data_IF_673220146017
#
_entry.id   IF_673220146017
#
_cell.length_a   1.000
_cell.length_b   1.000
_cell.length_c   1.000
_cell.angle_alpha   90.00
_cell.angle_beta   90.00
_cell.angle_gamma   90.00
#
_symmetry.space_group_name_H-M   'P 1'
#
loop_
_entity.id
_entity.type
_entity.pdbx_description
1 polymer ?
#
# COMPACT_ATOMS: atom_id res chain seq x y z
N UNK A 1 23.55 -30.63 -21.89
CA UNK A 1 24.66 -30.67 -21.02
C UNK A 1 25.61 -29.65 -20.67
N UNK A 2 25.38 -28.69 -19.55
CA UNK A 2 26.44 -27.84 -18.84
C UNK A 2 25.97 -27.95 -17.60
N UNK A 3 27.13 -28.15 -16.54
CA UNK A 3 26.81 -28.55 -15.23
C UNK A 3 27.16 -26.75 -14.95
N UNK A 4 26.89 -26.32 -13.68
CA UNK A 4 27.52 -26.16 -12.68
C UNK A 4 26.44 -25.20 -11.63
N UNK A 5 26.52 -25.98 -10.27
CA UNK A 5 26.36 -25.03 -9.19
C UNK A 5 27.54 -26.91 -7.79
N UNK A 6 28.28 -26.19 -7.24
CA UNK A 6 28.96 -26.74 -6.68
C UNK A 6 28.48 -26.65 -5.14
N UNK A 7 28.69 -27.67 -4.67
CA UNK A 7 28.66 -28.46 -3.18
C UNK A 7 27.49 -27.98 -2.70
N UNK A 8 26.86 -29.33 -2.24
CA UNK A 8 25.55 -30.05 -1.36
C UNK A 8 25.68 -31.43 -1.64
N UNK A 9 26.53 -31.58 -0.38
CA UNK A 9 26.68 -33.65 -0.25
C UNK A 9 25.79 -34.18 -0.01
N UNK A 10 25.73 -35.24 -0.15
CA UNK A 10 24.54 -36.11 0.32
C UNK A 10 24.29 -36.11 1.68
N UNK A 11 23.15 -35.59 2.22
CA UNK A 11 22.65 -36.05 3.43
C UNK A 11 21.59 -36.67 2.98
N UNK A 12 21.28 -37.83 2.99
CA UNK A 12 19.75 -38.52 3.34
C UNK A 12 18.81 -37.75 4.14
N UNK A 13 18.43 -36.96 3.71
CA UNK A 13 17.18 -36.22 4.37
C UNK A 13 16.37 -37.30 5.07
N UNK A 14 15.20 -37.41 6.03
CA UNK A 14 14.38 -38.09 6.83
C UNK A 14 13.11 -38.36 5.50
N UNK A 15 12.23 -39.53 5.23
CA UNK A 15 11.15 -39.08 4.52
C UNK A 15 10.15 -38.37 4.65
N UNK A 16 10.80 -36.88 4.19
CA UNK A 16 9.43 -36.22 4.24
C UNK A 16 7.84 -36.50 4.41
N UNK A 17 7.50 -36.61 5.70
CA UNK A 17 5.70 -37.22 6.03
C UNK A 17 4.81 -35.80 4.82
N UNK A 18 3.95 -36.38 3.94
CA UNK A 18 2.96 -35.63 3.32
C UNK A 18 2.91 -34.40 4.28
N UNK A 19 2.38 -34.45 5.40
CA UNK A 19 2.10 -32.97 5.88
C UNK A 19 2.99 -31.75 6.20
N UNK A 20 4.43 -32.27 6.51
CA UNK A 20 5.58 -31.99 6.34
C UNK A 20 6.40 -31.40 5.39
N UNK A 21 6.29 -31.94 4.37
CA UNK A 21 6.22 -31.78 2.77
C UNK A 21 5.80 -30.35 2.52
N UNK A 22 3.95 -30.40 2.78
CA UNK A 22 3.06 -29.43 2.67
C UNK A 22 3.80 -27.97 3.46
N UNK A 23 4.00 -27.92 4.64
CA UNK A 23 4.14 -27.14 5.31
C UNK A 23 5.96 -26.49 4.57
N UNK A 24 6.97 -27.29 4.21
CA UNK A 24 8.00 -26.73 4.13
C UNK A 24 7.68 -25.61 2.65
N UNK A 25 6.78 -26.70 1.76
CA UNK A 25 6.22 -26.01 0.72
C UNK A 25 5.53 -24.74 0.13
N UNK A 26 4.69 -24.33 1.85
CA UNK A 26 4.11 -23.61 1.59
C UNK A 26 5.11 -22.00 2.14
N UNK A 27 6.20 -22.61 2.69
CA UNK A 27 7.08 -21.70 2.96
C UNK A 27 8.73 -21.52 2.42
N UNK A 28 8.33 -22.19 1.53
CA UNK A 28 9.49 -22.04 0.08
C UNK A 28 9.52 -20.57 -0.42
N UNK A 29 10.58 -19.88 -0.48
CA UNK A 29 10.59 -19.42 -1.81
C UNK A 29 9.88 -18.97 -3.05
N UNK A 30 8.64 -18.23 -3.06
CA UNK A 30 8.08 -18.71 -4.52
C UNK A 30 8.70 -18.83 -5.58
N UNK A 31 9.81 -18.48 -5.87
CA UNK A 31 10.71 -18.77 -7.41
C UNK A 31 11.08 -19.69 -7.41
N UNK A 32 11.71 -20.07 -6.03
CA UNK A 32 12.41 -21.37 -5.70
C UNK A 32 11.76 -22.78 -5.93
N UNK A 33 10.21 -22.57 -5.11
CA UNK A 33 9.32 -23.37 -5.44
C UNK A 33 8.72 -23.57 -6.88
N UNK A 34 8.76 -22.43 -7.39
CA UNK A 34 8.21 -22.69 -9.19
C UNK A 34 9.27 -23.27 -10.45
N UNK A 35 10.24 -22.73 -9.62
CA UNK A 35 11.79 -24.30 -10.13
C UNK A 35 11.96 -25.75 -10.59
N UNK A 36 11.51 -25.89 -8.86
CA UNK A 36 11.96 -26.97 -8.13
C UNK A 36 10.49 -27.71 -9.31
N UNK A 37 9.32 -27.55 -8.56
CA UNK A 37 8.27 -28.05 -9.20
C UNK A 37 8.08 -28.15 -10.68
N UNK A 38 8.34 -26.79 -11.37
CA UNK A 38 8.24 -26.94 -13.11
C UNK A 38 8.82 -28.11 -13.12
N UNK A 39 9.91 -28.93 -12.57
CA UNK A 39 11.01 -29.87 -13.13
C UNK A 39 10.03 -31.51 -12.99
N UNK A 40 9.21 -31.22 -11.94
CA UNK A 40 9.08 -32.52 -11.20
C UNK A 40 6.92 -32.81 -11.38
N UNK A 41 7.02 -33.31 -12.15
CA UNK A 41 5.25 -33.65 -12.19
C UNK A 41 4.46 -33.91 -11.42
N UNK A 42 4.87 -34.96 -10.22
CA UNK A 42 4.26 -35.45 -9.07
C UNK A 42 4.19 -34.40 -8.09
N UNK A 43 5.12 -33.33 -8.07
CA UNK A 43 4.60 -32.21 -6.95
C UNK A 43 4.04 -31.11 -7.65
N UNK A 44 3.72 -31.12 -9.34
CA UNK A 44 2.95 -30.19 -9.92
C UNK A 44 1.54 -30.50 -9.57
N UNK A 45 1.09 -31.90 -9.31
CA UNK A 45 -0.03 -32.48 -8.81
C UNK A 45 -0.31 -31.34 -7.06
N UNK A 46 0.55 -32.00 -6.91
CA UNK A 46 0.38 -31.50 -5.03
C UNK A 46 0.33 -29.74 -4.55
N UNK A 47 1.38 -29.22 -5.57
CA UNK A 47 1.88 -27.85 -5.47
C UNK A 47 0.36 -26.81 -5.27
N UNK A 48 -0.49 -27.62 -6.31
CA UNK A 48 -1.56 -27.01 -6.75
C UNK A 48 -2.88 -26.96 -5.64
N UNK A 49 -2.65 -27.52 -4.55
CA UNK A 49 -3.43 -27.67 -2.81
C UNK A 49 -2.69 -27.00 -2.37
N UNK A 50 -1.28 -26.12 -2.47
CA UNK A 50 -0.82 -25.63 -1.25
C UNK A 50 -0.52 -24.21 -1.79
N UNK A 51 -1.47 -23.57 -0.47
CA UNK A 51 -1.33 -21.59 -0.81
C UNK A 51 0.24 -21.32 -1.14
N UNK A 52 -0.19 -20.35 -2.31
CA UNK A 52 1.69 -19.27 -2.54
C UNK A 52 1.28 -18.33 -1.77
N UNK A 53 2.14 -18.38 -0.71
CA UNK A 53 2.59 -16.34 -0.32
C UNK A 53 4.05 -15.50 -0.67
N UNK A 54 3.36 -14.66 -1.10
CA UNK A 54 4.48 -13.72 -1.70
C UNK A 54 4.41 -12.42 -1.05
N UNK A 55 5.15 -12.07 -0.51
CA UNK A 55 5.56 -10.66 -0.02
C UNK A 55 5.02 -9.71 -0.71
N UNK A 56 5.68 -9.62 -1.92
CA UNK A 56 5.57 -8.36 -3.00
C UNK A 56 4.77 -8.74 -4.42
N UNK A 57 3.81 -8.35 -4.74
CA UNK A 57 3.47 -8.80 -6.28
C UNK A 57 2.96 -7.38 -6.80
N UNK A 58 3.54 -6.95 -8.07
CA UNK A 58 3.54 -5.84 -8.79
C UNK A 58 2.88 -6.19 -9.82
N UNK A 59 1.95 -5.47 -10.21
CA UNK A 59 1.64 -6.11 -11.76
C UNK A 59 1.60 -4.40 -12.66
N UNK A 60 1.98 -4.35 -13.68
CA UNK A 60 1.89 -3.28 -14.49
C UNK A 60 1.58 -3.64 -15.91
N UNK A 61 1.56 -2.75 -16.87
CA UNK A 61 1.00 -2.87 -18.02
C UNK A 61 2.15 -3.62 -19.04
N UNK A 62 3.11 -3.55 -18.75
CA UNK A 62 4.75 -4.17 -19.43
C UNK A 62 5.66 -5.27 -18.59
N UNK A 63 5.41 -4.79 -17.29
CA UNK A 63 6.12 -5.79 -16.27
C UNK A 63 5.25 -6.51 -15.26
N UNK A 64 5.53 -7.63 -14.37
CA UNK A 64 5.30 -8.63 -13.65
C UNK A 64 6.05 -8.53 -12.39
N UNK A 65 6.44 -7.74 -11.56
CA UNK A 65 7.29 -8.31 -10.21
C UNK A 65 6.50 -9.22 -9.11
N UNK A 66 7.73 -10.28 -9.19
CA UNK A 66 7.18 -11.34 -7.89
C UNK A 66 8.27 -11.25 -7.08
N UNK A 67 8.25 -10.63 -5.38
CA UNK A 67 9.01 -10.72 -4.65
C UNK A 67 10.44 -10.17 -5.18
N UNK A 68 11.43 -10.86 -5.48
CA UNK A 68 12.75 -9.92 -6.42
C UNK A 68 13.10 -10.57 -7.79
N UNK A 69 11.89 -11.03 -8.39
CA UNK A 69 12.29 -11.36 -9.91
C UNK A 69 11.01 -10.33 -10.55
N UNK A 70 11.62 -9.15 -11.33
CA UNK A 70 11.19 -8.65 -12.25
C UNK A 70 11.06 -9.52 -13.51
N UNK A 71 9.67 -9.47 -14.03
CA UNK A 71 9.81 -9.71 -15.60
C UNK A 71 9.26 -8.43 -16.56
N UNK A 72 9.89 -8.04 -17.20
CA UNK A 72 9.64 -7.23 -18.43
C UNK A 72 9.06 -7.94 -19.77
N UNK A 73 8.08 -8.05 -19.83
CA UNK A 73 7.47 -7.89 -21.50
C UNK A 73 7.62 -6.70 -22.42
N UNK A 74 8.56 -6.80 -23.52
CA UNK A 74 8.30 -6.10 -24.35
C UNK A 74 8.03 -6.41 -25.49
N UNK A 75 7.95 -6.33 -27.17
CA UNK A 75 7.53 -6.29 -28.22
C UNK A 75 8.64 -6.93 -28.61
N UNK A 76 10.11 -7.19 -28.24
CA UNK A 76 11.07 -7.67 -28.64
C UNK A 76 11.13 -9.26 -28.13
N UNK A 77 10.93 -9.65 -26.93
CA UNK A 77 10.31 -10.59 -26.13
C UNK A 77 10.04 -10.83 -24.61
N UNK A 78 10.33 -11.60 -23.73
CA UNK A 78 10.77 -11.34 -21.92
C UNK A 78 12.18 -11.14 -21.51
N UNK A 79 12.13 -9.95 -20.46
CA UNK A 79 13.02 -9.86 -19.68
C UNK A 79 13.42 -10.02 -18.53
N UNK A 80 13.73 -11.09 -17.88
CA UNK A 80 14.36 -11.42 -16.43
C UNK A 80 15.01 -10.90 -15.60
N UNK A 81 14.82 -10.13 -14.83
CA UNK A 81 15.84 -9.65 -13.77
C UNK A 81 15.45 -9.89 -12.38
N UNK A 82 17.07 -10.53 -11.61
CA UNK A 82 16.79 -10.82 -10.22
C UNK A 82 18.47 -10.69 -9.99
N UNK A 83 18.50 -10.19 -8.47
CA UNK A 83 19.75 -9.88 -8.14
C UNK A 83 20.84 -8.95 -8.71
N UNK A 84 20.11 -8.11 -9.96
CA UNK A 84 21.31 -7.56 -10.97
C UNK A 84 21.49 -8.60 -12.09
N UNK A 85 21.06 -9.69 -12.10
CA UNK A 85 21.55 -10.60 -13.40
C UNK A 85 20.32 -10.90 -14.01
N UNK A 86 20.50 -10.15 -15.05
CA UNK A 86 19.64 -10.24 -16.16
C UNK A 86 19.60 -11.45 -17.31
N UNK A 87 18.59 -12.09 -17.80
CA UNK A 87 17.97 -13.18 -18.74
C UNK A 87 17.52 -12.95 -19.81
N UNK A 88 17.28 -12.66 -21.44
CA UNK A 88 16.08 -12.22 -21.64
C UNK A 88 15.97 -13.18 -22.52
N UNK A 89 14.69 -13.49 -23.37
CA UNK A 89 14.18 -14.57 -24.33
C UNK A 89 13.16 -13.84 -25.04
N UNK A 90 13.95 -14.33 -26.32
CA UNK A 90 13.12 -13.45 -27.30
C UNK A 90 11.83 -14.54 -28.26
N UNK A 91 10.67 -13.71 -28.06
CA UNK A 91 9.61 -14.27 -28.33
C UNK A 91 8.52 -13.29 -28.97
N UNK A 92 7.63 -13.46 -30.05
CA UNK A 92 6.67 -13.20 -30.91
C UNK A 92 5.44 -13.12 -30.20
N UNK A 93 5.61 -13.17 -28.52
CA UNK A 93 4.04 -13.15 -27.79
C UNK A 93 3.46 -11.84 -27.89
N UNK A 94 2.27 -11.23 -28.29
CA UNK A 94 2.11 -9.88 -27.57
C UNK A 94 1.91 -9.86 -26.05
N UNK A 95 2.71 -8.44 -25.53
CA UNK A 95 2.94 -7.86 -24.52
C UNK A 95 1.67 -8.32 -23.38
N UNK A 96 0.87 -8.60 -23.86
CA UNK A 96 -0.68 -8.67 -22.74
C UNK A 96 -0.82 -10.41 -23.05
N UNK A 97 0.10 -11.10 -23.88
CA UNK A 97 -0.16 -12.46 -23.98
C UNK A 97 0.79 -13.33 -22.76
N UNK A 98 2.11 -12.49 -22.68
CA UNK A 98 3.30 -12.70 -22.14
C UNK A 98 2.79 -12.91 -20.61
N UNK A 99 2.40 -11.63 -20.45
CA UNK A 99 1.28 -11.24 -18.89
C UNK A 99 0.82 -12.44 -18.48
N UNK A 100 -0.43 -12.62 -19.31
CA UNK A 100 -1.11 -13.76 -18.94
C UNK A 100 -0.54 -15.25 -18.95
N UNK A 101 0.13 -15.13 -19.19
CA UNK A 101 1.11 -16.26 -19.80
C UNK A 101 2.02 -16.31 -18.12
N UNK A 102 2.45 -15.57 -17.93
CA UNK A 102 3.31 -15.54 -16.80
C UNK A 102 2.50 -15.30 -15.29
N UNK A 103 1.53 -14.64 -15.36
CA UNK A 103 0.12 -15.16 -13.96
C UNK A 103 -0.23 -16.38 -14.16
N UNK A 104 -0.52 -17.13 -15.58
CA UNK A 104 -0.71 -18.47 -15.64
C UNK A 104 -0.05 -19.66 -14.89
N UNK A 105 1.62 -19.71 -15.45
CA UNK A 105 2.56 -19.97 -14.69
C UNK A 105 2.91 -20.22 -13.17
N UNK A 106 3.12 -18.88 -12.64
CA UNK A 106 3.23 -18.26 -11.03
C UNK A 106 2.00 -18.69 -9.97
N UNK A 107 0.81 -18.04 -10.70
CA UNK A 107 -0.16 -17.88 -9.98
C UNK A 107 -1.31 -18.90 -9.78
N UNK A 108 -1.88 -18.81 -10.91
CA UNK A 108 -2.80 -19.78 -11.58
C UNK A 108 -2.90 -21.27 -11.35
N UNK A 109 -3.64 -21.54 -11.03
CA UNK A 109 -4.44 -23.04 -10.11
C UNK A 109 -3.57 -23.28 -8.71
N UNK A 110 -3.28 -22.42 -8.30
CA UNK A 110 -2.81 -21.97 -6.54
C UNK A 110 -4.75 -22.15 -6.07
N UNK A 111 -4.53 -23.29 -4.84
CA UNK A 111 -5.27 -23.33 -3.98
C UNK A 111 -5.62 -21.77 -3.24
N UNK A 112 -5.08 -20.91 -2.96
CA UNK A 112 -4.81 -19.55 -2.28
C UNK A 112 -3.78 -18.97 -2.43
N UNK A 113 -3.70 -17.81 -3.11
CA UNK A 113 -2.61 -17.20 -2.95
C UNK A 113 -2.63 -15.82 -1.98
N UNK A 114 -1.90 -15.70 -0.93
CA UNK A 114 -1.66 -14.81 -0.29
C UNK A 114 -0.07 -14.09 -0.53
N UNK A 115 -0.61 -12.50 -0.98
CA UNK A 115 0.42 -11.82 -1.05
C UNK A 115 0.21 -10.48 0.06
N UNK A 116 1.30 -10.22 0.77
CA UNK A 116 1.47 -9.40 1.64
C UNK A 116 1.16 -7.50 0.95
N UNK A 117 1.88 -7.02 -0.20
CA UNK A 117 1.69 -6.06 -0.76
C UNK A 117 1.15 -6.25 -2.03
N UNK A 118 0.47 -5.84 -2.65
CA UNK A 118 -0.14 -5.66 -3.91
C UNK A 118 -0.10 -4.46 -4.68
N UNK A 119 0.92 -4.39 -5.21
CA UNK A 119 1.01 -3.01 -6.55
C UNK A 119 0.28 -3.36 -7.43
N UNK A 120 -0.46 -2.19 -7.80
CA UNK A 120 -1.27 -2.17 -8.93
C UNK A 120 -1.25 -1.03 -10.12
N UNK A 121 0.18 -0.81 -10.90
CA UNK A 121 -0.26 -0.06 -11.55
C UNK A 121 -0.42 0.60 -12.48
N UNK A 122 -1.05 -0.10 -13.34
CA UNK A 122 -1.71 -0.25 -15.14
C UNK A 122 -3.20 -0.54 -14.91
N UNK A 123 -4.26 0.14 -15.93
CA UNK A 123 -5.65 -0.34 -15.93
C UNK A 123 -5.53 -0.87 -17.06
N UNK A 124 -4.46 -1.16 -18.16
CA UNK A 124 -4.44 -1.69 -19.11
C UNK A 124 -4.14 -3.32 -19.29
N UNK A 125 -4.56 -3.50 -17.95
CA UNK A 125 -3.93 -5.17 -17.75
C UNK A 125 -5.06 -5.84 -18.42
N UNK A 126 -4.52 -7.15 -19.37
CA UNK A 126 -5.20 -7.47 -19.84
C UNK A 126 -6.66 -8.21 -19.45
N UNK A 127 -7.41 -8.69 -20.16
CA UNK A 127 -8.54 -9.08 -19.47
C UNK A 127 -8.06 -11.06 -19.15
N UNK A 128 -8.01 -10.36 -17.77
CA UNK A 128 -7.13 -12.01 -16.75
C UNK A 128 -8.90 -12.46 -16.08
N UNK A 129 -9.75 -11.84 -16.72
CA UNK A 129 -10.72 -12.50 -15.80
C UNK A 129 -11.27 -13.80 -15.81
N UNK A 130 -11.03 -14.52 -16.66
CA UNK A 130 -10.94 -15.86 -17.14
C UNK A 130 -9.96 -16.57 -16.56
N UNK A 131 -8.87 -15.80 -15.51
CA UNK A 131 -8.21 -16.66 -15.14
C UNK A 131 -8.10 -17.20 -13.31
N UNK A 132 -9.73 -16.81 -13.32
CA UNK A 132 -9.92 -16.88 -11.45
C UNK A 132 -9.06 -17.26 -10.74
N UNK A 133 -8.57 -15.48 -10.32
CA UNK A 133 -7.27 -15.27 -9.64
C UNK A 133 -8.18 -14.44 -8.69
N UNK A 134 -7.93 -14.81 -7.05
CA UNK A 134 -8.56 -13.77 -5.85
C UNK A 134 -7.44 -13.59 -5.25
N UNK A 135 -6.90 -13.00 -4.73
CA UNK A 135 -6.05 -12.19 -3.94
C UNK A 135 -5.83 -11.77 -2.67
N UNK A 136 -5.57 -12.95 -1.35
CA UNK A 136 -5.80 -12.24 0.18
C UNK A 136 -4.41 -11.20 0.03
N UNK A 137 -4.67 -10.26 0.59
CA UNK A 137 -3.53 -8.68 0.51
C UNK A 137 -4.44 -8.15 1.79
N UNK A 138 -3.06 -7.71 2.59
CA UNK A 138 -2.58 -6.88 3.85
C UNK A 138 -2.51 -5.26 3.33
N UNK A 139 -1.78 -5.29 1.94
CA UNK A 139 -1.51 -3.89 1.80
C UNK A 139 -1.90 -3.90 0.43
N UNK A 140 -2.60 -2.58 0.29
CA UNK A 140 -3.23 -2.06 -1.82
C UNK A 140 -2.56 -1.37 -1.63
N UNK A 141 -1.42 -0.86 -3.04
CA UNK A 141 -0.92 0.04 -4.17
C UNK A 141 -1.96 0.53 -5.18
N UNK A 142 -2.39 1.24 -5.31
CA UNK A 142 -3.33 1.55 -6.97
C UNK A 142 -3.53 2.88 -7.04
N UNK A 143 -2.47 3.33 -7.51
CA UNK A 143 -1.91 4.96 -7.50
C UNK A 143 -2.93 6.02 -8.43
N UNK A 144 -3.87 5.11 -9.21
CA UNK A 144 -5.06 6.07 -9.96
C UNK A 144 -6.59 5.28 -9.76
N UNK A 145 -7.64 5.80 -9.98
CA UNK A 145 -8.72 5.12 -9.68
C UNK A 145 -8.80 4.08 -10.49
N UNK A 146 -8.68 4.50 -11.84
CA UNK A 146 -8.88 2.78 -12.22
C UNK A 146 -8.09 2.24 -11.88
N UNK A 147 -6.76 2.03 -11.64
CA UNK A 147 -6.27 0.80 -11.11
C UNK A 147 -6.88 0.17 -9.57
N UNK A 148 -7.35 1.25 -8.87
CA UNK A 148 -8.16 0.83 -7.61
C UNK A 148 -8.96 -0.31 -8.17
N UNK A 149 -10.26 0.49 -8.89
CA UNK A 149 -11.44 -0.32 -9.59
C UNK A 149 -11.26 -1.64 -10.24
N UNK A 150 -10.27 -1.84 -10.96
CA UNK A 150 -9.24 -2.78 -11.43
C UNK A 150 -8.90 -4.07 -10.18
N UNK A 151 -8.16 -3.71 -9.56
CA UNK A 151 -7.50 -4.25 -8.45
C UNK A 151 -8.37 -4.91 -7.51
N UNK A 152 -9.82 -3.65 -6.89
CA UNK A 152 -10.50 -4.46 -6.04
C UNK A 152 -11.02 -5.72 -6.35
N UNK A 153 -11.46 -5.63 -8.07
CA UNK A 153 -12.09 -7.22 -8.78
C UNK A 153 -10.99 -8.69 -8.15
N UNK A 154 -9.57 -8.31 -8.28
CA UNK A 154 -8.71 -9.47 -7.40
C UNK A 154 -8.63 -10.05 -5.94
N UNK A 155 -9.15 -9.00 -4.82
CA UNK A 155 -8.90 -8.79 -3.89
C UNK A 155 -9.95 -10.38 -3.30
N UNK A 156 -9.36 -11.01 -2.39
CA UNK A 156 -10.80 -11.85 -1.73
C UNK A 156 -11.07 -11.17 -0.61
N UNK A 157 -12.67 -10.86 -0.19
CA UNK A 157 -12.87 -10.44 0.11
C UNK A 157 -12.48 -11.03 2.23
N UNK A 158 -12.39 -11.87 2.08
CA UNK A 158 -11.34 -12.38 3.37
C UNK A 158 -10.04 -11.61 3.90
N UNK A 159 -9.87 -10.55 3.10
CA UNK A 159 -8.73 -9.83 3.13
C UNK A 159 -9.21 -8.39 3.88
N UNK A 160 -10.79 -8.09 3.89
CA UNK A 160 -10.89 -7.08 5.16
C UNK A 160 -11.05 -7.24 6.20
N UNK A 161 -10.81 -6.11 7.60
CA UNK A 161 -9.97 -5.04 6.69
C UNK A 161 -8.28 -5.05 6.48
N UNK A 162 -8.43 -4.29 5.42
CA UNK A 162 -7.03 -4.20 4.43
C UNK A 162 -5.83 -3.31 6.07
N UNK A 163 -4.75 -3.77 6.31
CA UNK A 163 -3.41 -2.62 7.01
C UNK A 163 -3.42 -1.43 6.69
N UNK A 164 -3.15 -1.14 5.04
CA UNK A 164 -2.80 -0.15 5.00
C UNK A 164 -3.86 -0.32 3.06
N UNK A 165 -3.88 1.06 2.32
CA UNK A 165 -4.60 1.46 1.30
C UNK A 165 -3.86 2.43 0.54
N UNK A 166 -3.48 2.78 -0.45
CA UNK A 166 -2.83 3.55 -1.06
C UNK A 166 -3.36 3.60 -2.55
N UNK A 167 -4.03 4.94 -2.64
CA UNK A 167 -5.17 5.14 -4.07
C UNK A 167 -4.71 6.71 -4.06
N UNK A 168 -5.64 6.86 -5.29
CA UNK A 168 -5.96 8.48 -5.99
C UNK A 168 -6.99 9.05 -4.80
N UNK A 169 -6.91 10.68 -4.80
CA UNK A 169 -8.03 11.34 -3.72
C UNK A 169 -9.09 11.09 -4.13
N UNK A 170 -10.21 10.42 -4.97
CA UNK A 170 -11.34 10.19 -5.27
C UNK A 170 -12.11 9.82 -4.01
N UNK A 171 -13.51 10.92 -4.06
CA UNK A 171 -14.62 10.72 -3.02
C UNK A 171 -15.57 10.13 -4.04
N UNK A 172 -15.57 9.18 -5.44
CA UNK A 172 -16.39 8.50 -5.45
C UNK A 172 -15.60 7.21 -4.66
N UNK A 173 -14.93 7.18 -3.90
CA UNK A 173 -14.03 5.54 -3.78
C UNK A 173 -13.68 5.58 -2.21
N UNK A 174 -14.28 6.40 -1.74
CA UNK A 174 -14.36 6.58 -0.25
C UNK A 174 -15.45 6.00 0.59
N UNK A 175 -16.28 5.27 -0.18
CA UNK A 175 -17.51 4.36 0.51
C UNK A 175 -17.01 3.16 0.23
N UNK A 176 -16.72 3.07 -0.51
CA UNK A 176 -15.80 1.87 -1.13
C UNK A 176 -15.87 0.38 0.42
N UNK A 177 -15.81 -0.53 0.73
CA UNK A 177 -15.31 -1.04 1.69
C UNK A 177 -14.30 -0.96 2.32
N UNK A 178 -13.28 -1.43 1.44
CA UNK A 178 -12.44 -1.14 1.04
C UNK A 178 -10.93 -0.33 1.48
N UNK A 179 -11.67 0.75 1.47
CA UNK A 179 -11.06 2.08 1.68
C UNK A 179 -11.78 2.08 2.85
N UNK A 180 -13.06 2.22 3.11
CA UNK A 180 -13.25 2.75 4.63
C UNK A 180 -12.72 1.80 5.59
N UNK A 181 -12.69 0.88 5.85
CA UNK A 181 -12.03 0.10 6.99
C UNK A 181 -10.85 0.13 7.31
N UNK A 182 -9.87 0.47 5.74
CA UNK A 182 -8.47 -0.02 6.04
C UNK A 182 -7.93 1.00 7.33
N UNK A 183 -6.84 0.74 7.66
CA UNK A 183 -6.15 0.91 9.23
C UNK A 183 -6.15 2.18 9.10
N UNK A 184 -4.92 2.50 7.88
CA UNK A 184 -4.33 3.50 7.28
C UNK A 184 -4.56 3.55 5.82
N UNK A 185 -5.19 4.73 5.25
CA UNK A 185 -5.83 5.29 4.15
C UNK A 185 -4.30 6.11 3.81
N UNK A 186 -3.84 5.72 2.51
CA UNK A 186 -2.57 6.73 1.94
C UNK A 186 -3.65 7.06 0.43
N UNK A 187 -3.69 8.60 0.70
CA UNK A 187 -4.28 9.20 -0.60
C UNK A 187 -3.11 10.06 -1.38
N UNK A 188 -2.60 9.30 -2.53
CA UNK A 188 -1.42 10.41 -3.40
C UNK A 188 -2.08 11.14 -4.18
N UNK A 189 -2.00 12.76 -3.95
CA UNK A 189 -2.20 13.81 -4.61
C UNK A 189 -0.62 14.03 -5.67
N UNK A 190 -1.15 13.87 -6.24
CA UNK A 190 0.46 14.10 -7.86
C UNK A 190 -0.33 14.97 -8.51
N UNK A 191 -1.66 15.58 -8.59
CA UNK A 191 -1.91 16.48 -9.51
C UNK A 191 -2.43 18.02 -8.57
N UNK A 192 -2.40 18.93 -8.78
CA UNK A 192 -2.72 20.10 -8.32
C UNK A 192 -4.47 20.19 -7.98
N UNK A 193 -4.94 19.13 -7.09
CA UNK A 193 -6.55 18.99 -6.61
C UNK A 193 -6.76 20.06 -5.31
N UNK A 194 -7.70 20.53 -5.23
CA UNK A 194 -8.22 21.16 -3.70
C UNK A 194 -9.35 19.42 -3.81
N UNK A 195 -8.87 19.53 -2.23
CA UNK A 195 -9.52 18.20 -1.30
C UNK A 195 -10.56 19.32 -0.35
N UNK A 196 -11.57 19.37 -0.37
CA UNK A 196 -12.40 19.84 -0.12
C UNK A 196 -13.22 19.20 1.13
N UNK A 197 -13.88 20.32 2.28
CA UNK A 197 -13.96 19.58 3.50
C UNK A 197 -15.46 18.78 3.70
N UNK A 198 -15.86 18.50 2.13
CA UNK A 198 -16.88 17.56 1.98
C UNK A 198 -16.24 16.48 1.50
N UNK A 199 -15.42 15.94 0.80
CA UNK A 199 -14.20 15.07 0.78
C UNK A 199 -13.84 14.53 1.91
N UNK A 200 -13.25 15.20 2.75
CA UNK A 200 -12.85 15.20 4.43
C UNK A 200 -13.29 14.54 5.00
N UNK A 201 -14.82 14.84 5.44
CA UNK A 201 -16.01 14.28 6.02
C UNK A 201 -16.44 12.89 5.99
N UNK A 202 -16.16 12.69 4.38
CA UNK A 202 -16.17 10.90 4.01
C UNK A 202 -15.32 9.99 4.32
N UNK A 203 -13.66 10.34 5.19
CA UNK A 203 -12.86 10.07 5.55
C UNK A 203 -13.25 9.34 7.23
N UNK A 204 -13.57 8.18 7.28
CA UNK A 204 -13.77 7.85 8.66
C UNK A 204 -12.41 6.67 9.03
N UNK A 205 -11.51 6.87 8.58
CA UNK A 205 -10.58 5.92 8.61
C UNK A 205 -9.76 6.47 9.69
N UNK A 206 -9.41 5.47 10.98
CA UNK A 206 -8.54 5.84 11.64
C UNK A 206 -7.20 6.56 11.74
N UNK A 207 -6.29 6.59 10.44
CA UNK A 207 -5.38 7.52 9.82
C UNK A 207 -5.61 7.50 8.36
N UNK A 208 -5.88 8.93 8.39
CA UNK A 208 -5.30 9.41 6.39
C UNK A 208 -4.29 9.72 6.51
N UNK A 209 -3.31 9.49 5.28
CA UNK A 209 -2.28 10.14 5.37
C UNK A 209 -2.04 10.82 3.81
N UNK A 210 -2.36 11.85 3.56
CA UNK A 210 -2.44 12.83 1.88
C UNK A 210 -0.78 12.99 1.67
N UNK A 211 -0.52 12.13 0.77
CA UNK A 211 0.50 11.99 0.18
C UNK A 211 1.02 12.96 -1.19
N UNK A 212 1.44 13.96 -0.71
CA UNK A 212 1.48 15.56 -1.76
C UNK A 212 2.53 15.67 -2.10
N UNK A 213 2.89 15.48 -3.63
CA UNK A 213 3.77 15.86 -4.51
C UNK A 213 3.74 17.22 -4.89
N UNK A 214 2.76 17.68 -4.99
CA UNK A 214 2.59 19.01 -5.70
C UNK A 214 2.43 19.63 -4.48
N UNK A 215 1.68 20.87 -4.86
CA UNK A 215 1.01 21.97 -3.86
C UNK A 215 -0.61 21.82 -3.76
N UNK A 216 -1.32 20.78 -3.47
CA UNK A 216 -2.27 20.56 -3.37
C UNK A 216 -3.50 20.77 -1.92
N UNK A 217 -4.51 21.92 -2.55
CA UNK A 217 -4.92 22.49 -1.35
C UNK A 217 -5.81 21.47 -0.83
N UNK A 218 -5.47 21.48 1.02
CA UNK A 218 -6.54 20.78 1.34
C UNK A 218 -7.20 21.26 2.35
N UNK A 219 -8.36 21.46 2.80
CA UNK A 219 -9.13 22.40 3.32
C UNK A 219 -9.49 21.71 4.72
N UNK A 220 -8.11 21.59 5.54
CA UNK A 220 -8.10 21.53 7.05
C UNK A 220 -8.99 22.27 7.94
N UNK A 221 -8.49 23.44 7.97
CA UNK A 221 -8.79 24.35 8.72
C UNK A 221 -10.23 25.03 8.71
N UNK A 222 -10.94 25.08 7.48
CA UNK A 222 -12.84 24.55 7.77
C UNK A 222 -12.73 23.31 8.15
N UNK A 223 -12.79 22.16 7.80
CA UNK A 223 -13.36 21.28 8.57
C UNK A 223 -12.64 21.19 10.04
N UNK A 224 -11.69 21.90 10.76
CA UNK A 224 -11.70 21.82 12.15
C UNK A 224 -12.56 22.88 12.96
N UNK A 225 -12.92 24.46 12.12
CA UNK A 225 -13.87 25.06 11.89
C UNK A 225 -15.33 24.28 12.07
N UNK A 226 -15.76 23.30 11.43
CA UNK A 226 -16.68 22.65 11.14
C UNK A 226 -17.09 21.57 12.35
N UNK A 227 -16.58 20.93 12.55
CA UNK A 227 -16.24 19.92 13.97
C UNK A 227 -16.42 21.02 15.18
N UNK A 228 -15.85 22.52 15.26
CA UNK A 228 -15.72 23.00 16.36
C UNK A 228 -17.88 23.36 16.57
N UNK A 229 -17.87 24.08 15.25
CA UNK A 229 -19.52 24.55 15.51
C UNK A 229 -20.43 23.68 15.69
N UNK A 230 -20.12 22.17 15.19
CA UNK A 230 -20.84 21.20 15.28
C UNK A 230 -20.89 20.21 16.50
N UNK A 231 -19.56 20.31 17.59
CA UNK A 231 -19.40 19.70 18.42
C UNK A 231 -18.90 18.06 18.16
N UNK A 232 -18.25 18.08 17.04
CA UNK A 232 -18.46 16.34 16.78
C UNK A 232 -17.10 15.98 17.15
N UNK A 233 -17.43 14.77 17.80
CA UNK A 233 -15.66 14.28 18.10
C UNK A 233 -15.17 13.85 16.90
N UNK A 234 -13.74 14.05 17.15
CA UNK A 234 -13.09 13.80 15.95
C UNK A 234 -11.80 12.25 16.24
N UNK A 235 -12.32 11.41 15.41
CA UNK A 235 -11.39 10.20 15.92
C UNK A 235 -10.66 10.17 14.81
N UNK A 236 -10.38 10.93 13.50
CA UNK A 236 -9.29 10.57 12.60
C UNK A 236 -8.28 11.31 12.06
N UNK A 237 -7.01 10.75 12.41
CA UNK A 237 -5.84 11.43 12.40
C UNK A 237 -5.17 11.99 11.25
N UNK A 238 -5.16 12.84 10.89
CA UNK A 238 -4.98 13.88 9.32
C UNK A 238 -3.06 14.09 9.26
N UNK A 239 -2.71 13.18 8.56
CA UNK A 239 -1.03 13.42 7.90
C UNK A 239 -1.08 13.87 6.73
N UNK A 240 -0.55 16.00 6.61
CA UNK A 240 0.03 15.93 5.48
C UNK A 240 1.04 15.86 5.32
N UNK A 241 2.15 14.78 4.19
CA UNK A 241 3.34 14.74 4.01
C UNK A 241 3.74 15.29 2.53
N UNK A 242 4.90 16.01 2.90
CA UNK A 242 5.45 16.66 1.88
C UNK A 242 6.49 17.15 1.80
N UNK A 243 7.78 17.04 0.55
CA UNK A 243 8.98 17.40 0.63
C UNK A 243 9.42 18.64 0.65
N UNK A 244 8.03 19.77 0.79
CA UNK A 244 8.16 20.58 0.27
C UNK A 244 7.94 21.95 1.67
N UNK A 245 9.07 22.40 1.86
CA UNK A 245 8.78 23.28 3.22
C UNK A 245 8.30 24.32 3.22
N UNK A 246 8.14 24.98 1.88
CA UNK A 246 7.24 26.05 1.76
C UNK A 246 5.77 25.70 1.83
N UNK A 247 5.71 24.76 1.65
CA UNK A 247 3.82 24.03 1.97
C UNK A 247 3.86 24.28 3.09
N UNK A 248 4.54 23.26 4.18
CA UNK A 248 4.31 23.08 5.36
C UNK A 248 4.02 24.52 5.82
N UNK A 249 4.87 25.63 5.95
CA UNK A 249 4.88 26.93 6.70
C UNK A 249 3.58 27.60 6.17
N UNK A 250 3.57 27.68 4.66
CA UNK A 250 1.99 28.31 4.18
C UNK A 250 0.86 27.41 4.87
N UNK A 251 0.32 26.25 5.23
CA UNK A 251 -0.27 25.53 6.20
C UNK A 251 -0.38 25.89 7.55
N UNK A 252 0.65 25.71 8.01
CA UNK A 252 0.98 26.47 9.42
C UNK A 252 0.32 27.75 9.71
N UNK A 253 0.58 28.91 8.65
CA UNK A 253 0.39 29.98 8.56
C UNK A 253 -0.91 30.12 8.76
N UNK A 254 -1.80 29.30 8.00
CA UNK A 254 -3.48 29.47 8.04
C UNK A 254 -3.49 29.06 8.94
N UNK A 255 -3.24 27.98 9.39
CA UNK A 255 -3.50 27.42 10.94
C UNK A 255 -3.28 29.24 12.28
N UNK A 256 -2.27 29.72 12.16
CA UNK A 256 -2.36 30.58 13.20
C UNK A 256 -2.61 31.73 12.91
N UNK A 257 -3.02 32.08 11.16
CA UNK A 257 -4.01 33.08 11.30
C UNK A 257 -5.74 32.81 11.87
N UNK A 258 -5.91 31.89 11.97
CA UNK A 258 -7.52 31.34 12.49
C UNK A 258 -7.54 30.97 14.00
N UNK A 259 -6.35 29.86 14.48
CA UNK A 259 -6.23 29.39 15.84
C UNK A 259 -4.97 29.98 16.23
N UNK A 260 -4.78 31.23 16.07
CA UNK A 260 -3.16 31.59 16.78
C UNK A 260 -3.33 31.66 18.51
N UNK A 261 -4.75 31.91 19.13
CA UNK A 261 -4.64 31.73 20.45
C UNK A 261 -4.54 30.53 20.96
N UNK A 262 -4.61 29.39 20.20
CA UNK A 262 -4.29 28.28 20.66
C UNK A 262 -2.84 27.58 20.59
N UNK A 263 -2.25 28.39 20.46
CA UNK A 263 -0.73 27.87 20.33
C UNK A 263 0.14 27.31 21.32
N UNK A 264 0.39 26.43 21.21
CA UNK A 264 1.28 25.63 22.63
C UNK A 264 2.30 25.53 22.70
N UNK A 265 2.94 24.47 23.43
CA UNK A 265 4.16 23.75 23.48
C UNK A 265 3.90 22.38 23.53
N UNK A 266 2.68 21.90 23.21
CA UNK A 266 2.40 20.34 23.27
C UNK A 266 3.51 19.32 24.26
N UNK A 267 3.60 19.99 25.29
CA UNK A 267 4.05 19.34 26.60
C UNK A 267 3.58 17.83 26.79
N UNK A 268 3.88 16.96 26.66
CA UNK A 268 3.91 15.77 26.68
C UNK A 268 3.73 14.63 25.31
N UNK A 269 4.35 15.43 24.25
CA UNK A 269 3.94 14.91 22.99
C UNK A 269 5.74 14.61 22.59
N UNK A 270 5.78 13.30 22.34
CA UNK A 270 7.05 12.89 22.66
C UNK A 270 7.04 12.45 21.01
N UNK A 271 7.32 13.92 19.75
CA UNK A 271 7.37 13.35 18.17
C UNK A 271 8.81 14.84 18.03
N UNK A 272 9.57 14.45 16.53
CA UNK A 272 9.98 15.25 16.51
C UNK A 272 9.94 16.17 15.26
N UNK A 273 9.68 17.08 16.43
CA UNK A 273 9.13 18.60 15.83
C UNK A 273 9.54 19.24 14.80
N UNK A 274 9.68 19.91 14.16
CA UNK A 274 10.26 20.70 13.43
C UNK A 274 10.67 22.29 14.31
N UNK A 275 12.21 22.22 14.45
CA UNK A 275 12.54 23.48 14.79
C UNK A 275 11.71 25.18 14.94
N UNK A 276 11.70 25.47 15.51
CA UNK A 276 10.83 26.78 15.47
C UNK A 276 9.22 27.21 15.20
N UNK A 277 8.80 25.66 14.02
CA UNK A 277 7.20 26.14 13.75
C UNK A 277 6.24 25.57 14.91
N UNK A 278 5.15 26.32 14.38
CA UNK A 278 3.82 26.78 15.89
C UNK A 278 3.38 25.26 15.48
N UNK A 279 2.98 25.54 17.03
CA UNK A 279 1.90 24.01 17.43
C UNK A 279 0.78 24.38 18.23
N UNK A 280 -0.45 23.58 17.94
CA UNK A 280 -1.59 23.91 18.44
C UNK A 280 -2.29 23.37 19.09
N UNK A 281 -3.13 23.70 20.17
CA UNK A 281 -3.95 22.55 21.00
C UNK A 281 -5.37 23.26 20.87
N UNK A 282 -6.24 23.24 20.17
CA UNK A 282 -7.56 23.64 19.71
C UNK A 282 -8.56 22.66 20.26
N UNK A 283 -9.82 23.46 21.13
CA UNK A 283 -10.52 23.03 21.49
C UNK A 283 -11.39 23.06 19.89
N UNK A 284 -12.64 21.53 20.59
CA UNK A 284 -13.46 21.35 20.03
C UNK A 284 -14.79 21.34 20.73
N UNK A 285 -14.53 20.94 22.47
CA UNK A 285 -15.68 21.49 23.28
C UNK A 285 -14.72 20.95 24.20
N UNK A 286 -15.42 20.85 25.20
CA UNK A 286 -14.98 20.26 26.79
C UNK A 286 -13.94 19.22 26.99
N UNK A 287 -14.38 18.57 25.83
CA UNK A 287 -13.80 17.25 26.54
C UNK A 287 -12.58 16.73 25.37
N UNK A 288 -12.17 17.38 23.87
CA UNK A 288 -12.35 16.91 23.00
C UNK A 288 -11.30 18.05 22.54
N UNK A 289 -9.99 17.80 21.99
CA UNK A 289 -9.08 18.98 21.67
C UNK A 289 -8.30 18.31 20.42
N UNK A 290 -7.95 19.15 19.37
CA UNK A 290 -7.01 18.83 18.08
C UNK A 290 -5.61 19.60 18.20
N UNK A 291 -4.86 18.28 18.27
CA UNK A 291 -3.60 18.68 17.89
C UNK A 291 -2.68 18.65 16.79
N UNK A 292 -1.87 20.03 16.12
CA UNK A 292 -1.31 19.89 15.28
C UNK A 292 -0.27 21.10 15.36
N UNK A 293 0.92 20.48 14.59
CA UNK A 293 2.12 20.55 14.51
C UNK A 293 2.31 19.59 13.44
N UNK A 294 3.96 20.00 13.21
CA UNK A 294 4.88 19.89 12.45
C UNK A 294 5.89 18.27 12.72
N UNK A 295 6.27 17.47 11.96
CA UNK A 295 7.49 16.67 12.27
C UNK A 295 8.01 16.31 11.11
N UNK A 296 9.59 16.33 11.30
CA UNK A 296 10.26 15.38 10.30
C UNK A 296 10.57 14.08 10.33
N UNK A 297 10.85 13.46 9.25
CA UNK A 297 10.91 12.14 9.60
C UNK A 297 12.35 11.71 8.63
N UNK A 298 13.55 11.88 8.38
CA UNK A 298 14.56 12.22 7.63
C UNK A 298 14.44 10.87 6.20
N UNK A 299 14.27 9.71 6.87
CA UNK A 299 13.93 8.24 6.15
C UNK A 299 12.93 7.91 5.43
N UNK A 300 11.50 8.90 5.46
CA UNK A 300 10.60 8.57 4.65
C UNK A 300 9.83 9.24 3.33
N UNK A 301 9.54 8.88 2.22
CA UNK A 301 8.53 9.59 1.43
C UNK A 301 8.02 10.86 1.82
N UNK A 302 7.86 11.93 1.65
CA UNK A 302 7.48 12.96 2.12
C UNK A 302 7.86 13.56 3.68
N UNK A 303 8.97 13.76 3.51
CA UNK A 303 10.27 13.98 5.28
C UNK A 303 9.82 14.80 6.14
N UNK A 304 8.56 16.12 5.35
CA UNK A 304 8.13 16.59 6.02
C UNK A 304 6.50 16.55 6.40
N UNK A 305 6.22 16.53 7.53
CA UNK A 305 4.38 16.53 7.99
C UNK A 305 3.72 17.37 8.87
N UNK A 306 3.00 17.21 8.23
CA UNK A 306 1.95 18.22 9.27
C UNK A 306 0.82 16.98 9.85
N UNK A 307 0.77 17.21 11.29
CA UNK A 307 -0.35 16.16 11.68
C UNK A 307 -1.33 17.07 12.17
N UNK A 308 -2.49 16.39 12.20
CA UNK A 308 -3.74 16.78 12.43
C UNK A 308 -4.67 15.77 13.42
N UNK A 309 -4.24 15.80 14.85
CA UNK A 309 -4.04 14.39 15.63
C UNK A 309 -5.00 14.99 17.06
N UNK A 310 -6.45 14.20 16.80
CA UNK A 310 -7.30 13.77 18.00
C UNK A 310 -6.57 13.98 19.10
N UNK A 311 -6.83 14.50 20.34
CA UNK A 311 -6.52 14.41 21.77
C UNK A 311 -7.99 14.35 22.40
N UNK A 312 -8.21 13.03 22.75
CA UNK A 312 -9.19 12.48 23.81
C UNK A 312 -9.09 13.03 25.26
N UNK A 313 -10.02 13.37 25.91
CA UNK A 313 -9.24 13.84 26.97
C UNK A 313 -9.22 12.56 27.65
N UNK A 314 -8.34 11.99 28.36
CA UNK A 314 -8.17 10.84 29.42
C UNK A 314 -9.13 11.25 30.26
N UNK A 315 -9.88 10.62 30.82
CA UNK A 315 -11.08 10.43 31.81
C UNK A 315 -10.15 10.27 33.15
N UNK A 316 -9.14 10.96 33.34
CA UNK A 316 -8.29 11.38 34.64
C UNK A 316 -9.70 10.66 35.64
N UNK A 317 -9.59 9.46 36.14
CA UNK A 317 -9.82 8.78 37.43
C UNK A 317 -10.86 9.48 38.47
#
# INVERSE_FOLDING_TARGET
MVQFLPGYSRYSSPDLSYPSLKCDLENWDALKRAYIIGRSPGLQKIDKLIPLCLENLCIDSDEVTINKLTIECDNDGVKFEMHGKTFSRKGLDSQEEAIKNILKYFICKKAITRVDKLDWCDSLFPDVSALDIKFRVNFLFAPSRHNFETAVHFIDPSSFPLKNVITAPDASTFDEQIVKFAKTLNLNIIIDRIVTVEDLKKLNNKIVVFQCVLYPKIEMVPLIKHHIETKKVVETTFIIATYRKNAINDMLREFELVFGEFRCGLDGVNERFIPGSSKFLIPIDNESRIQVYAIEVPEERGRLKIVVKPESAVLGL
#
